data_IF_755353563871
#
_entry.id   IF_755353563871
#
_cell.length_a   1.000
_cell.length_b   1.000
_cell.length_c   1.000
_cell.angle_alpha   90.00
_cell.angle_beta   90.00
_cell.angle_gamma   90.00
#
_symmetry.space_group_name_H-M   'P 1'
#
loop_
_entity.id
_entity.type
_entity.pdbx_description
1 polymer ?
#
# COMPACT_ATOMS: atom_id res chain seq x y z
N UNK A 1 -73.04 -22.72 -36.61
CA UNK A 1 -72.55 -21.86 -35.95
C UNK A 1 -71.98 -21.84 -34.48
N UNK A 2 -72.14 -22.82 -34.65
CA UNK A 2 -71.01 -23.38 -32.62
C UNK A 2 -69.80 -23.64 -32.71
N UNK A 3 -69.38 -23.88 -33.70
CA UNK A 3 -67.79 -24.38 -33.48
C UNK A 3 -66.75 -23.09 -34.03
N UNK A 4 -67.23 -22.19 -34.00
CA UNK A 4 -66.64 -20.82 -33.69
C UNK A 4 -66.71 -20.31 -32.73
N UNK A 5 -67.54 -20.62 -31.60
CA UNK A 5 -67.81 -20.20 -30.14
C UNK A 5 -66.76 -21.30 -29.12
N UNK A 6 -66.74 -22.47 -29.15
CA UNK A 6 -65.59 -23.26 -28.44
C UNK A 6 -63.98 -22.95 -28.72
N UNK A 7 -63.79 -22.74 -30.13
CA UNK A 7 -62.31 -22.14 -30.37
C UNK A 7 -61.89 -20.81 -29.48
N UNK A 8 -62.66 -19.92 -29.68
CA UNK A 8 -62.29 -18.96 -28.70
C UNK A 8 -62.16 -19.16 -27.44
N UNK A 9 -63.21 -19.90 -26.65
CA UNK A 9 -63.31 -20.09 -25.10
C UNK A 9 -61.60 -21.07 -24.45
N UNK A 10 -61.36 -21.89 -26.00
CA UNK A 10 -60.41 -22.19 -25.62
C UNK A 10 -58.98 -21.81 -25.69
N UNK A 11 -59.02 -21.13 -26.71
CA UNK A 11 -58.02 -20.07 -26.56
C UNK A 11 -57.93 -19.23 -25.71
N UNK A 12 -58.57 -19.19 -24.59
CA UNK A 12 -59.28 -17.69 -23.81
C UNK A 12 -58.35 -18.35 -22.53
N UNK A 13 -58.88 -19.63 -22.52
CA UNK A 13 -58.77 -20.38 -21.29
C UNK A 13 -57.23 -20.94 -21.12
N UNK A 14 -56.34 -21.36 -22.28
CA UNK A 14 -55.38 -21.35 -22.82
C UNK A 14 -54.28 -20.34 -22.20
N UNK A 15 -54.69 -19.01 -22.96
CA UNK A 15 -54.10 -17.53 -22.77
C UNK A 15 -54.16 -17.18 -21.51
N UNK A 16 -54.94 -17.22 -20.41
CA UNK A 16 -55.25 -17.27 -19.65
C UNK A 16 -53.94 -18.25 -18.61
N UNK A 17 -54.02 -19.51 -18.89
CA UNK A 17 -52.65 -20.55 -18.33
C UNK A 17 -50.85 -19.96 -18.53
N UNK A 18 -51.45 -19.91 -19.54
CA UNK A 18 -49.77 -19.58 -20.45
C UNK A 18 -49.18 -18.30 -19.89
N UNK A 19 -50.37 -17.03 -20.19
CA UNK A 19 -49.80 -15.46 -19.53
C UNK A 19 -49.42 -15.27 -18.28
N UNK A 20 -49.84 -15.91 -17.14
CA UNK A 20 -48.46 -15.77 -15.69
C UNK A 20 -47.84 -16.63 -15.94
N UNK A 21 -47.65 -17.51 -17.09
CA UNK A 21 -46.14 -18.82 -16.74
C UNK A 21 -45.01 -17.98 -17.99
N UNK A 22 -45.43 -17.55 -18.59
CA UNK A 22 -44.77 -16.24 -19.63
C UNK A 22 -44.47 -15.02 -18.88
N UNK A 23 -44.83 -14.05 -17.89
CA UNK A 23 -44.90 -13.31 -17.16
C UNK A 23 -43.88 -13.65 -15.51
N UNK A 24 -43.85 -14.89 -15.53
CA UNK A 24 -42.65 -15.52 -14.05
C UNK A 24 -41.24 -15.68 -15.26
N UNK A 25 -41.61 -16.35 -16.51
CA UNK A 25 -40.31 -17.01 -17.36
C UNK A 25 -39.36 -15.42 -17.48
N UNK A 26 -40.13 -14.06 -17.74
CA UNK A 26 -39.78 -13.05 -18.23
C UNK A 26 -39.34 -12.41 -16.88
N UNK A 27 -39.70 -12.43 -15.61
CA UNK A 27 -38.92 -11.77 -14.48
C UNK A 27 -37.92 -12.39 -14.19
N UNK A 28 -38.12 -13.91 -13.79
CA UNK A 28 -36.52 -14.42 -13.80
C UNK A 28 -35.73 -14.62 -15.04
N UNK A 29 -35.93 -14.45 -16.04
CA UNK A 29 -34.72 -13.53 -17.25
C UNK A 29 -34.46 -12.46 -16.78
N UNK A 30 -35.31 -11.21 -16.95
CA UNK A 30 -34.61 -10.33 -16.16
C UNK A 30 -34.06 -10.22 -14.37
N UNK A 31 -34.52 -10.70 -13.93
CA UNK A 31 -34.43 -10.68 -11.92
C UNK A 31 -32.22 -10.72 -11.94
N UNK A 32 -31.64 -11.68 -12.93
CA UNK A 32 -30.05 -11.44 -13.07
C UNK A 32 -29.77 -9.92 -13.26
N UNK A 33 -30.02 -9.64 -14.40
CA UNK A 33 -29.30 -8.70 -14.88
C UNK A 33 -30.12 -7.03 -13.71
N UNK A 34 -31.07 -7.43 -13.10
CA UNK A 34 -31.57 -6.15 -12.40
C UNK A 34 -30.66 -5.79 -11.47
N UNK A 35 -30.83 -7.64 -10.78
CA UNK A 35 -30.08 -7.67 -9.47
C UNK A 35 -28.35 -7.15 -9.50
N UNK A 36 -28.20 -7.55 -10.66
CA UNK A 36 -26.20 -6.96 -10.52
C UNK A 36 -26.22 -5.40 -11.39
N UNK A 37 -27.23 -4.92 -11.68
CA UNK A 37 -27.22 -3.60 -11.78
C UNK A 37 -27.99 -2.89 -10.73
N UNK A 38 -28.27 -3.39 -9.90
CA UNK A 38 -28.77 -3.02 -8.47
C UNK A 38 -27.63 -3.12 -7.66
N UNK A 39 -26.94 -4.13 -7.41
CA UNK A 39 -25.74 -4.22 -6.29
C UNK A 39 -24.36 -2.85 -7.07
N UNK A 40 -24.75 -2.73 -8.39
CA UNK A 40 -23.59 -1.54 -8.66
C UNK A 40 -24.16 -0.59 -8.51
N UNK A 41 -25.41 -0.35 -8.57
CA UNK A 41 -25.58 1.25 -8.14
C UNK A 41 -25.75 1.20 -6.15
N UNK A 42 -25.81 0.26 -5.81
CA UNK A 42 -25.69 0.27 -3.94
C UNK A 42 -24.39 0.58 -4.16
N UNK A 43 -23.56 -0.52 -4.55
CA UNK A 43 -21.76 -0.01 -4.67
C UNK A 43 -21.52 1.18 -4.60
N UNK A 44 -22.17 1.95 -5.86
CA UNK A 44 -21.53 3.03 -6.27
C UNK A 44 -21.96 4.15 -5.00
N UNK A 45 -23.57 4.23 -4.11
CA UNK A 45 -23.76 5.09 -3.61
C UNK A 45 -23.33 4.62 -2.21
N UNK A 46 -22.86 3.47 -1.71
CA UNK A 46 -22.15 3.17 -0.58
C UNK A 46 -21.04 3.73 -0.73
N UNK A 47 -20.18 3.82 -1.77
CA UNK A 47 -18.39 4.37 -2.10
C UNK A 47 -18.69 5.94 -2.14
N UNK A 48 -19.93 6.50 -2.34
CA UNK A 48 -20.31 7.86 -2.06
C UNK A 48 -20.25 8.49 -0.69
N UNK A 49 -20.94 7.84 -0.39
CA UNK A 49 -21.14 7.76 1.40
C UNK A 49 -19.56 7.15 2.09
N UNK A 50 -19.15 5.75 1.94
CA UNK A 50 -17.67 5.63 2.66
C UNK A 50 -16.52 5.77 1.42
N UNK A 51 -16.42 6.88 1.21
CA UNK A 51 -15.15 6.89 0.46
C UNK A 51 -13.89 5.92 0.56
N UNK A 52 -13.55 5.34 -0.90
CA UNK A 52 -12.28 4.29 -0.35
C UNK A 52 -11.12 5.58 -0.97
N UNK A 53 -10.33 5.67 0.12
CA UNK A 53 -9.16 6.81 0.47
C UNK A 53 -7.79 6.24 0.08
N UNK A 54 -7.01 6.69 -1.02
CA UNK A 54 -5.84 5.38 -1.17
C UNK A 54 -4.52 6.88 -0.59
N UNK A 55 -4.34 5.91 0.45
CA UNK A 55 -3.75 6.71 1.66
C UNK A 55 -2.45 6.24 1.59
N UNK A 56 -0.89 6.45 1.45
CA UNK A 56 0.20 5.88 2.05
C UNK A 56 0.28 5.86 3.78
N UNK A 57 1.51 5.16 3.76
CA UNK A 57 1.44 5.07 5.57
C UNK A 57 1.74 6.22 6.30
N UNK A 58 2.34 7.13 5.81
CA UNK A 58 2.99 8.89 5.80
C UNK A 58 1.61 9.55 5.79
N UNK A 59 1.18 9.36 4.69
CA UNK A 59 -0.30 9.99 4.91
C UNK A 59 -1.63 9.89 5.78
N UNK A 60 -1.63 8.71 6.22
CA UNK A 60 -1.94 7.72 7.23
C UNK A 60 -1.43 8.38 8.76
N UNK A 61 -0.14 8.60 8.92
CA UNK A 61 0.02 9.05 9.80
C UNK A 61 0.24 10.53 10.12
N UNK A 62 0.23 11.33 8.80
CA UNK A 62 -0.21 12.59 9.03
C UNK A 62 -1.64 13.12 9.37
N UNK A 63 -2.75 12.41 8.88
CA UNK A 63 -3.85 12.46 9.00
C UNK A 63 -4.22 12.24 11.21
N UNK A 64 -3.30 11.41 11.14
CA UNK A 64 -3.83 10.79 12.85
C UNK A 64 -2.99 11.97 14.02
N UNK A 65 -1.86 12.29 13.39
CA UNK A 65 -1.12 13.57 14.22
C UNK A 65 -1.86 14.78 13.67
N UNK A 66 -2.76 15.39 12.83
CA UNK A 66 -3.88 16.32 12.54
C UNK A 66 -4.91 16.20 13.70
N UNK A 67 -5.35 14.97 13.88
CA UNK A 67 -6.33 14.37 14.91
C UNK A 67 -5.90 14.95 16.59
N UNK A 68 -4.73 14.78 16.22
CA UNK A 68 -4.10 15.12 17.81
C UNK A 68 -3.85 16.24 18.58
N UNK A 69 -5.11 16.08 19.22
CA UNK A 69 -5.18 17.59 20.08
C UNK A 69 -4.29 17.61 21.25
N UNK A 70 -3.50 18.61 21.35
CA UNK A 70 -2.62 18.60 22.58
C UNK A 70 -3.40 18.46 24.34
N UNK A 71 -3.56 17.57 24.06
CA UNK A 71 -3.96 16.90 25.56
C UNK A 71 -3.17 16.33 26.92
N UNK A 72 -3.02 16.78 27.82
CA UNK A 72 -2.08 16.72 28.83
C UNK A 72 -0.71 17.28 28.33
N UNK A 73 -0.58 17.90 27.55
CA UNK A 73 0.70 19.12 27.94
C UNK A 73 2.22 18.57 27.30
N UNK A 74 1.97 17.31 26.71
CA UNK A 74 2.79 16.66 25.91
C UNK A 74 2.77 17.28 24.60
N UNK A 75 3.21 18.70 24.68
CA UNK A 75 3.55 19.30 23.27
C UNK A 75 4.30 18.72 22.21
N UNK A 76 4.03 18.98 21.00
CA UNK A 76 5.21 18.25 20.01
C UNK A 76 6.38 19.30 19.97
N UNK A 77 7.14 19.42 21.32
CA UNK A 77 7.89 20.57 21.46
C UNK A 77 9.57 20.06 20.90
N UNK A 78 10.07 21.07 20.84
CA UNK A 78 11.84 20.84 20.18
C UNK A 78 12.76 19.56 20.53
N UNK A 79 12.07 19.35 22.04
CA UNK A 79 12.82 18.29 22.89
C UNK A 79 12.79 17.18 22.07
N UNK A 80 11.23 16.96 22.05
CA UNK A 80 10.25 15.35 20.99
C UNK A 80 11.32 15.55 19.72
N UNK A 81 11.34 16.58 18.98
CA UNK A 81 11.83 16.54 17.96
C UNK A 81 13.23 16.20 18.05
N UNK A 82 14.27 16.69 18.89
CA UNK A 82 15.67 16.32 18.90
C UNK A 82 15.70 15.01 19.04
N UNK A 83 14.45 14.27 20.24
CA UNK A 83 14.94 12.75 20.27
C UNK A 83 14.44 12.11 19.23
N UNK A 84 13.59 12.35 18.21
CA UNK A 84 13.01 11.88 17.08
C UNK A 84 14.37 11.85 15.60
N UNK A 85 14.77 12.93 15.76
CA UNK A 85 15.82 13.31 14.87
C UNK A 85 17.33 12.55 15.60
N UNK A 86 17.63 12.04 16.80
CA UNK A 86 18.08 11.41 17.24
C UNK A 86 18.44 9.90 16.72
N UNK A 87 17.01 9.19 17.48
CA UNK A 87 16.86 7.87 17.08
C UNK A 87 16.45 7.63 15.31
N UNK A 88 16.60 8.78 14.05
CA UNK A 88 16.05 8.42 12.95
C UNK A 88 17.48 8.46 12.55
N UNK A 89 18.55 9.23 12.96
CA UNK A 89 19.83 9.31 12.72
C UNK A 89 20.85 8.28 13.23
N UNK A 90 20.74 7.38 14.17
CA UNK A 90 20.86 5.88 14.83
C UNK A 90 20.54 5.10 13.99
N UNK A 91 19.17 5.36 13.39
CA UNK A 91 18.97 3.80 12.74
C UNK A 91 18.82 4.08 11.50
N UNK A 92 19.10 5.16 10.93
CA UNK A 92 19.84 5.24 9.64
C UNK A 92 21.16 4.99 9.25
N UNK A 93 22.11 5.41 10.67
CA UNK A 93 23.59 4.53 10.57
C UNK A 93 23.59 3.32 10.53
N UNK A 94 22.91 2.44 11.30
CA UNK A 94 22.59 1.34 11.55
C UNK A 94 22.03 0.61 10.02
N UNK A 95 21.06 1.30 9.46
CA UNK A 95 20.83 0.62 7.62
C UNK A 95 21.44 0.53 6.94
N UNK A 96 22.58 2.14 6.92
CA UNK A 96 23.41 2.12 6.28
C UNK A 96 24.82 1.01 5.98
N UNK A 97 25.38 0.72 7.59
CA UNK A 97 26.55 -0.54 7.64
C UNK A 97 26.27 -1.65 7.27
N UNK A 98 24.72 -2.14 7.63
CA UNK A 98 23.79 -3.04 7.24
C UNK A 98 24.05 -3.49 5.89
N UNK A 99 23.47 -2.46 4.90
CA UNK A 99 23.18 -2.18 3.39
C UNK A 99 25.20 -2.59 2.90
N UNK A 100 26.10 -2.25 3.58
CA UNK A 100 27.20 -2.18 3.03
C UNK A 100 27.76 -3.12 3.22
N UNK A 101 27.40 -4.24 4.50
CA UNK A 101 27.56 -5.54 4.68
C UNK A 101 26.79 -6.46 3.85
N UNK A 102 25.75 -6.53 3.54
CA UNK A 102 25.04 -7.07 2.61
C UNK A 102 25.59 -6.59 1.29
N UNK A 103 26.20 -5.82 0.64
CA UNK A 103 26.72 -5.86 -0.39
C UNK A 103 28.09 -6.29 -0.78
N UNK A 104 28.60 -6.44 0.46
CA UNK A 104 30.04 -7.34 0.58
C UNK A 104 30.22 -8.64 0.49
N UNK A 105 28.95 -9.00 1.22
CA UNK A 105 28.46 -10.55 0.84
C UNK A 105 28.18 -10.86 -0.22
N UNK A 106 26.95 -10.12 -0.65
CA UNK A 106 26.60 -10.42 -2.22
C UNK A 106 27.89 -10.17 -2.88
N UNK A 107 28.48 -9.40 -3.31
CA UNK A 107 29.73 -9.11 -3.93
C UNK A 107 30.54 -10.56 -3.80
N UNK A 108 30.73 -10.64 -2.91
CA UNK A 108 31.40 -12.20 -2.20
C UNK A 108 31.03 -13.72 -2.96
N UNK A 109 29.48 -13.58 -2.34
CA UNK A 109 28.88 -14.70 -3.31
C UNK A 109 28.79 -14.82 -4.72
N UNK A 110 28.23 -13.69 -5.22
CA UNK A 110 28.59 -13.67 -6.88
C UNK A 110 30.11 -13.98 -7.37
N UNK A 111 31.47 -13.30 -6.75
CA UNK A 111 32.36 -13.62 -7.20
C UNK A 111 32.45 -15.02 -7.30
N UNK A 112 32.25 -16.19 -6.19
CA UNK A 112 32.00 -16.93 -6.05
C UNK A 112 31.53 -17.97 -7.02
N UNK A 113 29.97 -17.56 -7.02
CA UNK A 113 29.27 -18.37 -7.98
C UNK A 113 29.91 -18.23 -9.35
N UNK A 114 30.45 -17.26 -10.15
CA UNK A 114 31.64 -16.53 -11.07
C UNK A 114 32.39 -17.97 -11.33
N UNK A 115 32.92 -18.48 -10.19
CA UNK A 115 34.27 -19.39 -10.02
C UNK A 115 35.42 -18.63 -10.03
N UNK A 116 34.97 -17.38 -9.60
CA UNK A 116 36.85 -16.32 -9.23
C UNK A 116 36.73 -16.84 -7.97
N UNK A 117 38.01 -17.19 -7.66
CA UNK A 117 38.84 -18.19 -6.54
C UNK A 117 39.02 -16.61 -5.77
N UNK A 118 38.39 -15.68 -5.41
CA UNK A 118 38.51 -14.80 -4.50
C UNK A 118 38.72 -14.94 -3.51
N UNK A 119 39.83 -14.80 -2.86
CA UNK A 119 39.78 -15.18 -1.43
C UNK A 119 39.75 -13.99 -0.46
N UNK A 120 38.56 -13.75 0.50
CA UNK A 120 38.16 -12.69 1.23
C UNK A 120 38.37 -13.22 2.63
N UNK A 121 38.86 -11.60 3.24
CA UNK A 121 39.10 -11.56 4.71
C UNK A 121 38.35 -10.96 5.11
N UNK A 122 37.14 -11.00 6.23
CA UNK A 122 36.26 -10.14 7.09
C UNK A 122 36.85 -10.61 8.33
N UNK A 123 36.67 -9.25 8.88
CA UNK A 123 36.95 -9.36 10.35
C UNK A 123 37.77 -10.43 11.30
N UNK A 124 39.41 -10.84 10.27
CA UNK A 124 39.97 -11.76 11.07
C UNK A 124 40.06 -13.28 10.49
N UNK A 125 38.89 -13.08 9.69
CA UNK A 125 38.79 -14.88 9.44
C UNK A 125 39.04 -15.09 7.60
N UNK A 126 39.58 -15.79 7.08
CA UNK A 126 39.81 -16.17 6.61
C UNK A 126 38.70 -17.39 5.79
N UNK A 127 37.85 -16.59 4.88
CA UNK A 127 36.67 -17.72 4.23
C UNK A 127 37.35 -18.13 3.01
N UNK A 128 37.27 -19.85 3.71
CA UNK A 128 38.13 -20.72 2.17
C UNK A 128 36.31 -21.29 1.44
N UNK A 129 37.06 -21.37 0.55
CA UNK A 129 35.67 -21.59 -0.63
C UNK A 129 35.17 -23.06 0.12
N UNK A 130 34.23 -22.96 0.30
CA UNK A 130 32.82 -24.18 0.73
C UNK A 130 32.14 -24.24 0.46
N UNK A 131 31.17 -24.63 -0.16
CA UNK A 131 29.39 -24.91 -1.00
C UNK A 131 29.03 -24.17 0.10
N UNK A 132 29.30 -24.94 1.81
CA UNK A 132 28.16 -24.81 2.82
C UNK A 132 27.97 -23.16 3.31
N UNK A 133 29.40 -22.92 3.15
CA UNK A 133 29.32 -21.23 3.73
C UNK A 133 29.05 -20.51 2.48
N UNK A 134 28.65 -20.49 1.50
CA UNK A 134 28.15 -19.77 0.20
C UNK A 134 26.45 -20.10 0.91
N UNK A 135 25.94 -21.05 1.12
CA UNK A 135 24.38 -21.10 1.16
C UNK A 135 23.90 -20.24 3.03
N UNK A 136 25.07 -21.10 3.54
CA UNK A 136 24.86 -20.16 4.86
C UNK A 136 25.21 -18.79 4.79
N UNK A 137 25.77 -17.93 4.17
CA UNK A 137 26.23 -16.67 4.26
C UNK A 137 24.99 -16.10 3.33
N UNK A 138 24.05 -16.68 2.40
CA UNK A 138 23.09 -16.32 1.21
C UNK A 138 21.87 -16.50 2.48
N UNK A 139 21.48 -17.64 3.27
CA UNK A 139 20.24 -17.27 4.54
C UNK A 139 20.81 -16.30 5.57
N UNK A 140 21.81 -16.01 5.88
CA UNK A 140 21.94 -15.07 7.04
C UNK A 140 21.78 -13.73 6.35
N UNK A 141 22.22 -13.29 5.19
CA UNK A 141 21.88 -12.25 4.47
C UNK A 141 20.87 -11.85 3.89
N UNK A 142 19.64 -12.67 3.71
CA UNK A 142 18.67 -12.91 3.62
C UNK A 142 17.89 -12.56 5.07
N UNK A 143 18.12 -13.62 6.27
CA UNK A 143 17.92 -12.83 7.38
C UNK A 143 18.29 -11.15 7.75
N UNK A 144 19.44 -10.45 7.70
CA UNK A 144 19.71 -9.40 7.72
C UNK A 144 18.78 -8.25 6.71
N UNK A 145 18.61 -8.83 5.82
CA UNK A 145 18.16 -7.42 4.67
C UNK A 145 16.76 -7.93 5.41
N UNK A 146 15.63 -9.34 5.71
CA UNK A 146 14.21 -8.97 6.65
C UNK A 146 14.34 -7.99 7.58
N UNK A 147 14.96 -7.93 8.29
CA UNK A 147 15.29 -6.79 9.39
C UNK A 147 15.72 -5.82 8.93
N UNK A 148 16.59 -5.36 8.24
CA UNK A 148 16.69 -4.43 7.46
C UNK A 148 15.53 -3.15 7.04
N UNK A 149 14.79 -4.29 6.19
CA UNK A 149 13.49 -3.51 5.75
C UNK A 149 12.50 -3.42 7.02
N UNK A 150 12.09 -3.97 8.03
CA UNK A 150 11.38 -3.91 9.07
C UNK A 150 12.28 -2.48 10.01
N UNK A 151 13.35 -2.23 9.75
CA UNK A 151 13.75 -1.10 10.40
C UNK A 151 13.89 -0.19 9.13
N UNK A 152 13.71 -0.02 8.17
CA UNK A 152 13.65 0.96 7.31
C UNK A 152 11.87 1.23 7.53
N UNK A 153 10.88 0.83 7.97
CA UNK A 153 9.44 0.60 7.88
C UNK A 153 9.68 1.68 8.86
N UNK A 154 10.01 1.39 10.66
CA UNK A 154 9.93 2.13 11.36
C UNK A 154 11.35 3.53 11.28
N UNK A 155 12.36 3.81 10.18
CA UNK A 155 12.97 4.75 9.80
C UNK A 155 11.72 5.65 8.65
N UNK A 156 11.09 5.32 8.29
CA UNK A 156 9.67 5.82 7.24
C UNK A 156 8.53 6.43 8.05
N UNK A 157 8.56 5.48 9.47
CA UNK A 157 7.01 6.59 10.41
C UNK A 157 7.84 7.58 10.47
N UNK A 158 9.06 7.42 11.25
CA UNK A 158 10.21 8.51 12.12
C UNK A 158 10.04 9.59 10.85
N UNK A 159 10.51 9.66 9.74
CA UNK A 159 10.05 10.61 9.11
C UNK A 159 9.58 11.15 8.37
N UNK A 160 7.86 10.60 8.52
CA UNK A 160 6.26 11.34 8.25
C UNK A 160 6.02 11.36 9.73
N UNK A 161 6.48 11.25 10.83
CA UNK A 161 6.22 12.50 11.94
C UNK A 161 6.89 13.61 12.11
N UNK A 162 8.18 13.26 11.69
CA UNK A 162 9.25 14.93 11.80
C UNK A 162 8.82 15.85 10.72
N UNK A 163 8.77 15.32 9.36
CA UNK A 163 8.05 16.28 8.37
C UNK A 163 6.68 16.55 8.82
N UNK A 164 5.51 15.98 9.55
CA UNK A 164 4.62 16.61 9.94
C UNK A 164 5.18 17.94 11.13
N UNK A 165 5.63 17.85 12.03
CA UNK A 165 6.08 18.49 13.24
C UNK A 165 6.94 19.99 12.62
N UNK A 166 7.65 19.27 11.67
CA UNK A 166 8.52 20.43 11.27
C UNK A 166 7.26 21.51 10.15
N UNK A 167 6.16 21.10 9.38
CA UNK A 167 5.19 21.29 8.69
C UNK A 167 4.16 22.38 9.52
N UNK A 168 3.54 21.53 11.10
CA UNK A 168 3.13 22.30 11.53
C UNK A 168 3.63 23.81 13.26
N UNK A 169 4.95 23.37 13.04
CA UNK A 169 5.55 24.12 14.47
C UNK A 169 6.50 25.08 13.59
N UNK A 170 7.18 25.09 12.13
CA UNK A 170 7.95 25.72 11.97
C UNK A 170 7.57 27.03 11.05
N UNK A 171 7.84 28.01 11.09
CA UNK A 171 7.37 28.77 9.82
C UNK A 171 7.84 28.33 8.37
N UNK A 172 6.70 28.47 7.11
CA UNK A 172 7.16 27.79 6.05
C UNK A 172 8.48 28.09 5.19
N UNK A 173 9.14 29.69 5.71
CA UNK A 173 10.47 30.18 4.98
C UNK A 173 11.17 28.95 4.86
N UNK A 174 11.39 28.52 6.44
CA UNK A 174 12.51 27.97 7.09
C UNK A 174 12.42 26.42 6.60
N UNK A 175 11.38 25.68 6.24
CA UNK A 175 11.17 24.41 6.20
C UNK A 175 12.02 23.45 5.49
N UNK A 176 12.27 24.23 4.21
CA UNK A 176 13.70 23.94 3.25
C UNK A 176 15.19 23.73 4.37
N UNK A 177 15.67 24.43 4.77
CA UNK A 177 16.53 24.66 5.67
C UNK A 177 16.28 23.55 6.67
N UNK A 178 15.21 23.06 7.43
CA UNK A 178 15.21 22.05 8.16
C UNK A 178 14.84 20.64 7.60
N UNK A 179 14.69 21.02 6.29
CA UNK A 179 14.71 19.80 5.74
C UNK A 179 15.75 19.02 4.98
N UNK A 180 16.72 20.03 4.96
CA UNK A 180 18.07 20.14 4.37
C UNK A 180 18.87 19.68 5.49
N UNK A 181 18.90 20.20 6.63
CA UNK A 181 19.66 19.81 7.55
C UNK A 181 18.97 18.59 7.94
N UNK A 182 18.18 18.20 8.55
CA UNK A 182 17.43 16.91 9.21
C UNK A 182 17.75 15.64 7.92
N UNK A 183 16.97 16.03 6.78
CA UNK A 183 17.00 14.54 5.74
C UNK A 183 17.88 14.97 4.20
N UNK A 184 19.20 15.66 5.05
CA UNK A 184 20.54 15.42 4.41
C UNK A 184 20.87 14.45 3.15
N UNK A 185 20.36 13.01 3.36
CA UNK A 185 20.59 11.96 2.67
C UNK A 185 19.33 12.03 2.10
N UNK A 186 18.16 12.63 1.66
CA UNK A 186 16.97 12.25 0.88
C UNK A 186 16.63 13.61 0.34
N UNK A 187 17.46 15.09 0.27
CA UNK A 187 17.15 16.23 -0.03
C UNK A 187 18.06 16.08 -1.46
N UNK A 188 17.00 16.04 -2.21
CA UNK A 188 17.29 15.84 -3.95
C UNK A 188 16.95 17.36 -4.49
N UNK A 189 15.77 17.93 -4.13
CA UNK A 189 15.75 19.35 -4.70
C UNK A 189 16.97 20.42 -4.11
N UNK A 190 16.94 21.17 -5.62
CA UNK A 190 17.72 22.08 -5.00
C UNK A 190 16.62 23.61 -4.38
N UNK A 191 17.70 24.25 -3.27
CA UNK A 191 16.54 25.57 -2.58
C UNK A 191 16.01 26.24 -3.95
N UNK A 192 14.27 26.05 -3.33
CA UNK A 192 13.61 27.60 -3.84
C UNK A 192 13.42 28.03 -3.14
N UNK A 193 13.74 29.67 -3.45
CA UNK A 193 13.66 30.62 -2.33
C UNK A 193 12.36 31.03 -2.42
N UNK A 194 11.74 31.11 -1.39
CA UNK A 194 10.82 31.49 -0.83
C UNK A 194 10.36 33.07 -0.77
N UNK A 195 11.08 33.30 -0.16
CA UNK A 195 11.20 34.88 0.04
C UNK A 195 11.70 35.77 -1.41
N UNK A 196 12.35 35.13 -2.47
CA UNK A 196 12.51 35.50 -3.45
C UNK A 196 11.66 34.90 -4.99
N UNK A 197 10.45 35.23 -5.04
CA UNK A 197 9.70 34.68 -5.77
C UNK A 197 10.62 35.06 -7.88
N UNK A 198 10.67 35.93 -7.42
CA UNK A 198 11.19 36.55 -8.81
C UNK A 198 12.64 35.71 -9.72
N UNK A 199 13.46 35.08 -8.42
CA UNK A 199 14.42 34.32 -8.95
C UNK A 199 13.67 32.98 -8.97
N UNK A 200 13.84 32.48 -10.45
CA UNK A 200 13.25 31.36 -10.94
C UNK A 200 14.21 30.49 -11.40
N UNK A 201 14.19 29.11 -11.37
CA UNK A 201 15.24 28.23 -12.01
C UNK A 201 15.14 28.94 -13.66
N UNK A 202 16.74 28.70 -14.14
CA UNK A 202 16.88 28.68 -15.72
C UNK A 202 16.03 27.51 -16.32
N UNK A 203 15.97 27.58 -17.14
CA UNK A 203 15.04 26.00 -17.97
C UNK A 203 16.50 25.04 -17.99
N UNK A 204 17.84 25.65 -18.17
CA UNK A 204 18.72 24.43 -18.41
C UNK A 204 19.02 23.88 -17.20
N UNK A 205 19.01 24.59 -16.45
CA UNK A 205 18.72 24.03 -14.63
C UNK A 205 17.63 22.90 -14.42
N UNK A 206 16.26 23.47 -14.83
CA UNK A 206 15.52 22.54 -15.14
C UNK A 206 15.60 21.05 -15.43
N UNK A 207 16.11 21.12 -17.15
CA UNK A 207 16.58 19.60 -17.68
C UNK A 207 17.37 19.40 -17.22
N UNK A 208 18.99 19.53 -16.89
CA UNK A 208 19.49 19.20 -16.42
C UNK A 208 19.45 18.31 -14.43
N UNK A 209 18.71 19.03 -13.68
CA UNK A 209 17.80 18.25 -13.14
C UNK A 209 17.01 17.10 -13.09
N UNK A 210 16.23 16.96 -14.33
CA UNK A 210 15.41 16.08 -14.79
C UNK A 210 15.82 14.64 -15.01
N UNK A 211 16.67 15.38 -16.01
CA UNK A 211 17.75 14.46 -17.02
C UNK A 211 18.89 13.71 -15.68
N UNK A 212 19.37 14.04 -14.76
CA UNK A 212 20.18 13.31 -13.49
C UNK A 212 18.96 12.63 -12.98
N UNK A 213 17.95 12.84 -12.85
CA UNK A 213 16.48 12.23 -11.84
C UNK A 213 16.79 11.27 -12.62
N UNK A 214 16.32 11.30 -13.74
CA UNK A 214 15.95 10.15 -14.63
C UNK A 214 16.89 9.06 -14.97
N UNK A 215 18.41 9.65 -15.01
CA UNK A 215 19.66 8.51 -15.15
C UNK A 215 19.50 8.12 -13.62
N UNK A 216 19.95 8.38 -12.82
CA UNK A 216 19.77 7.84 -11.48
C UNK A 216 18.45 7.05 -11.51
N UNK A 217 17.23 6.75 -12.17
CA UNK A 217 15.96 6.65 -11.76
C UNK A 217 16.45 4.95 -12.46
N UNK A 218 17.06 5.45 -13.62
CA UNK A 218 17.66 4.35 -14.34
C UNK A 218 19.07 3.51 -13.74
N UNK A 219 19.78 3.71 -13.40
CA UNK A 219 20.96 2.71 -12.68
C UNK A 219 20.09 2.55 -11.74
N UNK A 220 19.04 2.70 -10.40
CA UNK A 220 18.43 2.66 -9.48
C UNK A 220 17.79 1.17 -9.80
N UNK A 221 16.89 1.66 -10.75
CA UNK A 221 15.90 0.07 -11.78
C UNK A 221 16.75 -0.68 -12.53
N UNK A 222 17.74 -0.60 -13.23
CA UNK A 222 18.63 -1.35 -14.08
C UNK A 222 19.46 -2.60 -12.51
N UNK A 223 20.34 -1.71 -11.33
CA UNK A 223 21.34 -2.02 -10.74
C UNK A 223 20.30 -2.68 -10.05
N UNK A 224 19.23 -2.54 -9.54
CA UNK A 224 17.99 -3.84 -8.51
C UNK A 224 17.70 -4.87 -9.54
N UNK A 225 16.79 -4.56 -10.72
CA UNK A 225 16.75 -5.82 -11.79
C UNK A 225 18.01 -7.01 -11.45
N UNK A 226 18.99 -6.29 -11.80
CA UNK A 226 20.67 -7.45 -12.04
C UNK A 226 20.43 -7.97 -10.55
N UNK A 227 20.62 -6.82 -9.61
CA UNK A 227 20.45 -7.82 -8.46
C UNK A 227 19.45 -9.05 -7.98
N UNK A 228 18.66 -8.89 -8.49
CA UNK A 228 17.49 -9.57 -8.26
C UNK A 228 17.68 -10.96 -9.00
N UNK A 229 17.91 -10.57 -10.62
CA UNK A 229 18.56 -11.89 -11.37
C UNK A 229 19.49 -12.78 -10.76
N UNK A 230 20.65 -11.81 -10.44
CA UNK A 230 21.31 -12.17 -9.71
C UNK A 230 21.03 -13.33 -8.37
N UNK A 231 20.65 -13.08 -7.65
CA UNK A 231 19.75 -13.74 -6.50
C UNK A 231 18.45 -15.43 -6.73
N UNK A 232 18.24 -14.59 -7.72
CA UNK A 232 17.37 -15.88 -8.57
C UNK A 232 17.93 -16.77 -9.14
N UNK A 233 19.01 -16.77 -9.96
CA UNK A 233 19.90 -17.35 -10.41
C UNK A 233 20.81 -18.49 -9.69
N UNK A 234 21.09 -17.81 -8.02
CA UNK A 234 21.41 -18.48 -7.19
C UNK A 234 20.83 -19.43 -6.43
N UNK A 235 19.70 -18.96 -6.37
CA UNK A 235 18.49 -19.96 -5.99
C UNK A 235 18.49 -20.90 -6.33
N UNK A 236 17.82 -21.00 -7.89
CA UNK A 236 17.68 -21.53 -8.81
C UNK A 236 18.78 -23.00 -8.95
N UNK A 237 19.86 -22.77 -8.68
CA UNK A 237 21.26 -23.35 -8.51
C UNK A 237 20.94 -24.24 -7.39
N UNK A 238 20.74 -23.99 -6.15
CA UNK A 238 20.87 -24.10 -4.94
C UNK A 238 19.46 -25.34 -5.07
N UNK A 239 18.06 -25.02 -5.32
CA UNK A 239 17.32 -26.07 -5.49
C UNK A 239 17.01 -27.29 -6.51
N UNK A 240 18.04 -26.96 -7.48
CA UNK A 240 17.79 -27.78 -9.11
C UNK A 240 19.51 -28.41 -8.64
N UNK A 241 20.13 -28.12 -8.25
CA UNK A 241 21.54 -28.54 -8.35
C UNK A 241 21.93 -28.73 -6.79
N UNK A 242 21.19 -29.21 -5.92
CA UNK A 242 21.64 -29.25 -4.47
C UNK A 242 22.48 -29.69 -3.79
N UNK A 243 23.91 -29.33 -3.34
CA UNK A 243 24.93 -29.89 -2.94
C UNK A 243 25.09 -30.64 -1.59
N UNK A 244 23.97 -29.99 -0.87
CA UNK A 244 23.50 -30.83 0.33
C UNK A 244 22.21 -31.38 0.81
N UNK A 245 21.58 -31.81 -0.65
CA UNK A 245 20.56 -32.78 -0.85
C UNK A 245 19.44 -31.61 0.03
N UNK A 246 18.33 -32.48 0.86
CA UNK A 246 17.02 -31.97 1.16
C UNK A 246 17.58 -30.55 2.30
N UNK A 247 18.97 -30.07 2.83
CA UNK A 247 19.06 -28.93 3.67
C UNK A 247 18.98 -27.86 2.42
N UNK A 248 19.49 -27.69 1.32
CA UNK A 248 19.97 -27.19 0.43
C UNK A 248 18.56 -26.42 -0.44
N UNK A 249 17.87 -27.27 -0.64
CA UNK A 249 16.29 -27.42 -1.27
C UNK A 249 15.37 -26.19 0.31
N UNK A 250 15.41 -26.91 1.00
CA UNK A 250 14.86 -26.11 2.28
C UNK A 250 15.16 -24.51 2.64
N UNK A 251 16.75 -24.51 2.85
CA UNK A 251 17.33 -22.72 2.89
C UNK A 251 16.41 -22.33 1.61
N UNK A 252 16.40 -22.83 0.53
CA UNK A 252 16.09 -22.38 -1.23
C UNK A 252 14.62 -21.48 -1.08
N UNK A 253 13.90 -22.55 -0.29
CA UNK A 253 12.50 -22.70 -0.21
C UNK A 253 12.25 -21.69 0.62
N UNK A 254 13.11 -21.42 2.32
CA UNK A 254 12.48 -20.43 3.18
C UNK A 254 13.12 -19.14 2.52
N UNK A 255 14.21 -18.86 1.93
CA UNK A 255 14.15 -18.01 0.64
C UNK A 255 13.79 -17.06 0.23
N UNK A 256 13.18 -18.02 -0.96
CA UNK A 256 11.87 -17.52 -1.32
C UNK A 256 10.57 -17.13 -0.66
N UNK A 257 10.13 -17.86 0.00
CA UNK A 257 8.72 -17.48 1.21
C UNK A 257 9.27 -16.20 1.97
N UNK A 258 10.06 -16.00 2.13
CA UNK A 258 11.02 -14.76 2.98
C UNK A 258 10.91 -13.70 2.06
N UNK A 259 11.03 -13.57 1.33
CA UNK A 259 11.57 -12.96 -0.08
C UNK A 259 9.68 -12.38 -0.75
N UNK A 260 8.55 -13.17 -0.78
CA UNK A 260 8.06 -13.00 -1.21
C UNK A 260 6.59 -12.13 0.26
N UNK A 261 7.13 -12.70 1.32
CA UNK A 261 6.73 -12.04 2.60
C UNK A 261 7.01 -10.81 2.75
N UNK A 262 8.51 -10.21 2.33
CA UNK A 262 9.27 -9.20 2.04
C UNK A 262 8.37 -8.46 1.40
N UNK A 263 8.42 -8.96 0.06
CA UNK A 263 7.74 -8.31 -0.98
C UNK A 263 5.85 -7.70 -0.57
N UNK A 264 5.52 -8.10 -0.10
CA UNK A 264 4.19 -7.96 0.61
C UNK A 264 4.12 -6.84 1.61
N UNK A 265 4.80 -7.19 1.99
CA UNK A 265 5.36 -6.20 3.54
C UNK A 265 5.42 -4.71 3.05
N UNK A 266 6.61 -4.66 1.65
CA UNK A 266 6.95 -3.78 1.06
C UNK A 266 5.87 -3.03 0.61
N UNK A 267 4.84 -3.79 0.06
CA UNK A 267 3.67 -3.10 -0.85
C UNK A 267 2.29 -2.37 0.24
N UNK A 268 2.74 -3.26 1.30
CA UNK A 268 1.64 -2.90 2.58
C UNK A 268 2.43 -1.81 3.23
N UNK A 269 3.51 -0.96 3.47
CA UNK A 269 4.28 -0.28 4.29
C UNK A 269 4.37 0.84 3.66
N UNK A 270 4.66 0.55 2.17
CA UNK A 270 5.03 1.96 1.38
C UNK A 270 4.04 2.35 0.01
N UNK A 271 3.12 1.13 -0.34
CA UNK A 271 2.59 2.29 -1.95
C UNK A 271 0.94 2.46 -0.96
N UNK A 272 0.30 3.25 -1.72
CA UNK A 272 -0.96 3.54 -1.25
C UNK A 272 -1.84 2.56 -1.28
N UNK A 273 -2.68 2.11 -0.27
CA UNK A 273 -3.39 1.11 0.00
C UNK A 273 -4.65 1.74 0.02
N UNK A 274 -5.99 1.20 -0.50
CA UNK A 274 -7.31 1.74 0.27
C UNK A 274 -8.20 1.29 1.08
N UNK A 275 -7.85 2.47 2.14
CA UNK A 275 -8.96 2.80 3.37
C UNK A 275 -10.37 3.52 3.17
N UNK A 276 -11.61 2.72 3.28
CA UNK A 276 -12.38 3.05 3.94
C UNK A 276 -12.58 4.12 5.18
N UNK A 277 -13.19 5.34 4.29
CA UNK A 277 -13.64 6.50 5.34
C UNK A 277 -14.88 5.96 5.65
N UNK A 278 -14.71 6.05 7.46
CA UNK A 278 -15.89 5.65 8.31
C UNK A 278 -16.21 6.99 9.21
N UNK A 279 -15.95 8.00 8.84
CA UNK A 279 -16.11 9.37 9.45
C UNK A 279 -17.55 9.37 9.56
N UNK A 280 -18.53 9.52 8.58
CA UNK A 280 -20.07 9.53 8.96
C UNK A 280 -20.44 8.81 9.88
N UNK A 281 -19.88 7.25 9.91
CA UNK A 281 -20.54 6.31 10.98
C UNK A 281 -20.31 6.77 11.88
N UNK A 282 -19.10 7.54 12.13
CA UNK A 282 -18.39 7.84 13.38
C UNK A 282 -19.45 8.95 14.19
N UNK A 283 -19.69 9.60 13.33
CA UNK A 283 -20.22 10.84 13.49
C UNK A 283 -21.93 10.48 13.66
N UNK A 284 -22.40 9.53 12.91
CA UNK A 284 -23.91 8.90 13.43
C UNK A 284 -23.70 8.08 14.98
N UNK A 285 -22.47 7.55 15.32
CA UNK A 285 -22.48 6.72 16.50
C UNK A 285 -22.04 7.98 17.94
N UNK A 286 -21.05 9.08 17.42
CA UNK A 286 -21.56 10.18 18.59
C UNK A 286 -22.82 10.77 18.92
N UNK A 287 -23.51 11.13 17.41
CA UNK A 287 -24.79 11.80 17.51
C UNK A 287 -25.62 10.64 18.34
N UNK A 288 -25.30 9.36 17.99
CA UNK A 288 -26.00 8.45 18.95
C UNK A 288 -26.13 8.25 20.48
N UNK A 289 -24.89 8.85 21.09
CA UNK A 289 -24.45 9.08 22.27
C UNK A 289 -24.98 10.22 23.17
N UNK A 290 -25.08 11.06 21.88
CA UNK A 290 -25.38 13.09 22.41
C UNK A 290 -27.00 13.42 22.34
N UNK A 291 -27.36 12.86 20.98
CA UNK A 291 -28.36 13.48 20.58
C UNK A 291 -29.11 11.79 19.74
N UNK A 292 -30.17 11.41 20.34
CA UNK A 292 -30.42 10.30 19.58
C UNK A 292 -31.47 10.45 17.85
N UNK A 293 -32.10 11.91 18.11
CA UNK A 293 -33.56 12.51 17.61
C UNK A 293 -32.27 13.03 16.56
N UNK A 294 -31.44 13.55 16.25
CA UNK A 294 -30.97 14.59 15.66
C UNK A 294 -29.91 13.77 14.61
N UNK A 295 -29.50 12.13 15.34
CA UNK A 295 -28.63 11.04 14.51
C UNK A 295 -29.80 10.36 13.76
N UNK A 296 -31.12 10.58 14.14
CA UNK A 296 -32.31 9.65 13.19
C UNK A 296 -32.52 10.77 11.85
N UNK A 297 -32.23 12.03 12.10
CA UNK A 297 -32.58 13.28 10.88
C UNK A 297 -30.99 12.75 9.84
N UNK A 298 -29.98 13.32 10.73
CA UNK A 298 -28.42 12.63 9.92
C UNK A 298 -28.46 11.42 9.01
N UNK A 299 -29.12 10.72 9.85
CA UNK A 299 -28.99 9.08 9.06
C UNK A 299 -30.05 8.98 7.67
N UNK A 300 -31.22 9.70 7.89
CA UNK A 300 -31.93 9.48 6.64
C UNK A 300 -31.80 10.54 5.49
N UNK A 301 -30.71 11.81 6.04
CA UNK A 301 -30.06 12.24 5.17
C UNK A 301 -28.52 11.49 4.15
N UNK A 302 -27.92 11.34 5.17
CA UNK A 302 -26.74 10.22 4.28
C UNK A 302 -27.50 9.10 3.84
N UNK A 303 -28.21 8.16 4.21
CA UNK A 303 -28.75 6.86 3.48
C UNK A 303 -30.42 6.94 2.62
N UNK A 304 -30.60 8.70 2.46
CA UNK A 304 -31.70 8.22 1.64
C UNK A 304 -31.96 7.74 0.10
N UNK A 305 -30.39 7.88 -0.60
CA UNK A 305 -30.38 7.54 -1.71
C UNK A 305 -29.89 5.83 -1.65
N UNK A 306 -29.80 5.43 -0.47
CA UNK A 306 -29.63 3.65 -0.67
C UNK A 306 -30.98 2.84 0.01
N UNK A 307 -32.02 4.03 0.49
CA UNK A 307 -32.86 3.21 1.29
C UNK A 307 -33.98 3.65 0.23
N UNK A 308 -34.22 4.86 -0.70
CA UNK A 308 -34.94 4.58 -2.39
C UNK A 308 -34.33 3.69 -3.08
N UNK A 309 -33.38 3.16 -3.65
CA UNK A 309 -32.83 2.51 -4.37
C UNK A 309 -32.95 1.56 -3.84
N UNK A 310 -33.45 0.71 -2.66
CA UNK A 310 -33.85 -0.13 -2.08
C UNK A 310 -35.89 -0.13 -1.79
N UNK A 311 -36.48 0.49 -1.85
CA UNK A 311 -37.62 0.74 -1.82
C UNK A 311 -38.13 0.14 -3.52
N UNK A 312 -37.40 0.91 -4.21
CA UNK A 312 -38.15 0.82 -5.67
C UNK A 312 -37.69 -0.86 -6.28
N UNK A 313 -36.70 -1.42 -5.53
CA UNK A 313 -36.55 -2.69 -5.89
C UNK A 313 -37.34 -3.98 -4.90
N UNK A 314 -37.69 -3.41 -3.75
CA UNK A 314 -39.37 -3.84 -3.13
C UNK A 314 -40.00 -3.75 -3.88
N UNK A 315 -40.90 -2.27 -4.11
CA UNK A 315 -41.68 -2.19 -5.11
C UNK A 315 -42.23 -3.04 -6.52
N UNK A 316 -40.94 -3.20 -6.95
CA UNK A 316 -40.53 -4.07 -8.19
C UNK A 316 -40.85 -6.05 -7.90
N UNK A 317 -40.63 -6.09 -6.58
CA UNK A 317 -40.63 -7.38 -6.22
C UNK A 317 -39.83 -7.89 -6.87
N UNK A 318 -38.60 -7.52 -6.62
CA UNK A 318 -37.63 -7.96 -6.50
C UNK A 318 -36.95 -8.43 -5.00
N UNK A 319 -37.23 -7.77 -4.10
CA UNK A 319 -36.35 -7.92 -2.69
C UNK A 319 -37.85 -7.76 -2.03
N UNK A 320 -37.69 -8.57 -0.80
CA UNK A 320 -38.30 -8.53 0.36
C UNK A 320 -38.48 -7.47 1.18
N UNK A 321 -39.63 -6.87 1.46
CA UNK A 321 -39.86 -5.79 2.78
C UNK A 321 -39.17 -6.45 3.88
N UNK A 322 -38.34 -5.16 4.23
CA UNK A 322 -37.47 -6.10 5.81
C UNK A 322 -38.02 -4.84 6.53
#
# INVERSE_FOLDING_TARGET
MSLRRGIGALFLTVWKRIKPSLQSAKFYALWLPVMIAFKLRERRAYNEISPKLWLSSGELIYRDLEMYDEVDGHKLDKSFLDELVKTRTDLHDKIAKRLILTLCVFSFLFANFLSLKIDFKVGGFDLKYSPAIAQGLLLVTNMIAVHTLMMQNSLHILDSTIKFIVIKSIPPELHQIYFAKIFNREHYPSYTPYNLPHITFNPLNTFMGKYTAVAFLTLLCGSGLIYVACNIWMIYDMIFNPKFGWISISIGAYIVITGIFAFLYMIITRFKLPYTDYTHNQELELLGQIDPDRRALRSSEIYDKLISLRREMVERGYLKKV
#
